data_IF_684193955273
#
_entry.id   IF_684193955273
#
_cell.length_a   1.000
_cell.length_b   1.000
_cell.length_c   1.000
_cell.angle_alpha   90.00
_cell.angle_beta   90.00
_cell.angle_gamma   90.00
#
_symmetry.space_group_name_H-M   'P 1'
#
loop_
_entity.id
_entity.type
_entity.pdbx_description
1 polymer ?
#
# COMPACT_ATOMS: atom_id res chain seq x y z
N UNK A 1 -16.17 -0.45 2.50
CA UNK A 1 -16.64 -0.23 1.09
C UNK A 1 -15.37 0.53 0.36
N UNK A 2 -15.60 0.14 -0.98
CA UNK A 2 -14.14 0.90 -1.88
C UNK A 2 -14.53 2.67 -2.20
N UNK A 3 -13.56 3.49 -2.14
CA UNK A 3 -13.72 4.41 -2.14
C UNK A 3 -12.57 5.17 -3.00
N UNK A 4 -11.86 4.30 -4.05
CA UNK A 4 -11.33 4.55 -5.12
C UNK A 4 -11.51 3.78 -6.02
N UNK A 5 -11.27 4.00 -7.34
CA UNK A 5 -11.41 2.80 -8.52
C UNK A 5 -9.80 2.42 -8.74
N UNK A 6 -9.34 1.73 -9.32
CA UNK A 6 -10.18 0.48 -9.52
C UNK A 6 -11.01 -0.37 -8.51
N UNK A 7 -11.80 -1.12 -8.52
CA UNK A 7 -11.76 -1.65 -7.53
C UNK A 7 -11.16 -2.72 -7.25
N UNK A 8 -11.48 -3.98 -6.43
CA UNK A 8 -10.65 -5.34 -6.14
C UNK A 8 -11.11 -6.14 -7.19
N UNK A 9 -12.94 -6.69 -7.51
CA UNK A 9 -13.23 -6.85 -8.53
C UNK A 9 -12.49 -6.53 -9.91
N UNK A 10 -12.36 -5.44 -10.06
CA UNK A 10 -12.06 -4.61 -11.29
C UNK A 10 -10.42 -5.36 -11.84
N UNK A 11 -9.58 -4.95 -10.53
CA UNK A 11 -8.80 -5.37 -10.58
C UNK A 11 -8.44 -6.85 -10.70
N UNK A 12 -8.70 -7.76 -9.85
CA UNK A 12 -9.11 -8.92 -10.07
C UNK A 12 -9.29 -9.52 -11.45
N UNK A 13 -10.17 -8.85 -11.88
CA UNK A 13 -10.53 -9.55 -13.52
C UNK A 13 -9.50 -8.97 -14.13
N UNK A 14 -8.98 -7.99 -13.71
CA UNK A 14 -7.56 -7.57 -14.90
C UNK A 14 -6.87 -8.39 -14.97
N UNK A 15 -6.24 -9.14 -13.82
CA UNK A 15 -5.00 -9.63 -13.69
C UNK A 15 -5.53 -11.06 -14.35
N UNK A 16 -6.46 -11.48 -14.09
CA UNK A 16 -7.26 -12.93 -14.89
C UNK A 16 -7.17 -13.10 -16.29
N UNK A 17 -7.37 -11.39 -16.87
CA UNK A 17 -6.99 -11.31 -18.58
C UNK A 17 -5.92 -11.49 -18.83
N UNK A 18 -4.99 -10.89 -18.24
CA UNK A 18 -3.46 -10.80 -18.69
C UNK A 18 -3.17 -12.42 -18.18
N UNK A 19 -3.94 -13.29 -18.01
CA UNK A 19 -3.49 -14.65 -17.90
C UNK A 19 -3.04 -15.48 -16.24
N UNK A 20 -3.23 -14.82 -14.97
CA UNK A 20 -2.61 -15.08 -14.02
C UNK A 20 -3.13 -16.32 -13.36
N UNK A 21 -2.89 -17.01 -13.35
CA UNK A 21 -3.42 -18.30 -11.99
C UNK A 21 -3.24 -18.10 -10.78
N UNK A 22 -3.23 -17.32 -10.37
CA UNK A 22 -2.94 -16.59 -9.00
C UNK A 22 -3.00 -15.34 -8.82
N UNK A 23 -3.63 -14.65 -7.89
CA UNK A 23 -4.18 -13.52 -7.58
C UNK A 23 -3.52 -13.16 -6.28
N UNK A 24 -2.99 -12.17 -5.69
CA UNK A 24 -1.99 -11.92 -4.65
C UNK A 24 -2.79 -10.26 -4.13
N UNK A 25 -3.48 -10.70 -3.31
CA UNK A 25 -4.30 -9.24 -2.39
C UNK A 25 -3.49 -8.74 -1.25
N UNK A 26 -2.47 -7.40 -1.44
CA UNK A 26 -1.40 -7.14 -0.96
C UNK A 26 -2.04 -5.76 0.38
N UNK A 27 -2.37 -5.38 1.16
CA UNK A 27 -3.54 -4.43 1.67
C UNK A 27 -2.23 -3.59 1.86
N UNK A 28 -1.55 -1.97 1.39
CA UNK A 28 -0.67 -1.23 2.20
C UNK A 28 -1.07 -0.26 3.37
N UNK A 29 -1.23 -1.28 4.31
CA UNK A 29 -1.77 -0.49 5.36
C UNK A 29 -0.24 -0.78 6.47
N UNK A 30 -0.45 0.12 7.06
CA UNK A 30 0.51 -0.05 8.88
C UNK A 30 0.23 -0.41 10.22
N UNK A 31 -1.17 -0.98 10.13
CA UNK A 31 -1.67 -1.07 10.96
C UNK A 31 -3.28 -1.47 10.98
N UNK A 32 -3.35 -3.02 11.58
CA UNK A 32 -4.37 -4.02 11.12
C UNK A 32 -5.64 -3.21 11.81
N UNK A 33 -6.64 -2.54 10.74
CA UNK A 33 -7.95 -2.21 11.15
C UNK A 33 -9.37 -3.04 10.97
N UNK A 34 -10.73 -2.90 10.84
CA UNK A 34 -11.53 -3.03 10.95
C UNK A 34 -11.31 -3.72 9.57
N UNK A 35 -10.99 -2.97 8.24
CA UNK A 35 -10.82 -3.66 7.11
C UNK A 35 -10.76 -4.03 6.26
N UNK A 36 -8.67 -5.25 7.34
CA UNK A 36 -8.21 -6.09 6.74
C UNK A 36 -8.88 -7.70 7.17
N UNK A 37 -9.19 -7.07 8.53
CA UNK A 37 -10.51 -8.56 9.42
C UNK A 37 -10.84 -8.89 8.15
N UNK A 38 -12.36 -8.03 7.53
CA UNK A 38 -13.24 -8.01 7.02
C UNK A 38 -13.69 -8.18 5.63
N UNK A 39 -13.72 -6.62 5.22
CA UNK A 39 -13.82 -6.07 3.86
C UNK A 39 -12.78 -6.44 2.86
N UNK A 40 -11.88 -6.55 3.16
CA UNK A 40 -10.82 -7.04 1.66
C UNK A 40 -11.09 -8.89 1.81
N UNK A 41 -10.86 -9.25 2.68
CA UNK A 41 -11.26 -10.89 2.47
C UNK A 41 -12.46 -11.20 1.27
N UNK A 42 -13.85 -9.98 2.44
CA UNK A 42 -15.19 -10.39 1.45
C UNK A 42 -15.18 -10.30 -0.03
N UNK A 43 -14.33 -8.89 -0.16
CA UNK A 43 -14.46 -8.29 -1.89
C UNK A 43 -13.84 -9.62 -2.65
N UNK A 44 -12.39 -9.50 -2.05
CA UNK A 44 -11.69 -10.67 -2.37
C UNK A 44 -12.46 -11.77 -2.91
N UNK A 45 -13.28 -12.21 -1.66
CA UNK A 45 -14.02 -13.44 -2.16
C UNK A 45 -15.06 -13.75 -3.08
N UNK A 46 -15.48 -12.31 -3.19
CA UNK A 46 -16.57 -12.19 -4.21
C UNK A 46 -16.37 -11.90 -5.74
N UNK A 47 -14.91 -11.18 -5.89
CA UNK A 47 -14.21 -11.28 -7.09
C UNK A 47 -13.72 -12.51 -7.55
N UNK A 48 -13.60 -13.76 -6.29
CA UNK A 48 -13.22 -15.20 -6.94
C UNK A 48 -14.37 -15.92 -7.77
N UNK A 49 -15.47 -15.50 -7.33
CA UNK A 49 -16.68 -15.99 -7.74
C UNK A 49 -16.48 -16.15 -9.99
N UNK A 50 -16.19 -14.99 -10.28
CA UNK A 50 -16.29 -15.60 -11.40
C UNK A 50 -15.29 -15.98 -12.27
N UNK A 51 -13.93 -16.14 -11.27
CA UNK A 51 -13.01 -16.88 -11.85
C UNK A 51 -12.23 -18.01 -11.05
N UNK A 52 -13.66 -19.09 -11.10
CA UNK A 52 -12.74 -20.26 -10.14
C UNK A 52 -11.94 -21.11 -10.36
N UNK A 53 -11.35 -21.22 -11.26
CA UNK A 53 -10.08 -22.00 -11.13
C UNK A 53 -8.54 -20.92 -11.32
N UNK A 54 -8.81 -19.61 -10.30
CA UNK A 54 -7.83 -18.85 -9.82
C UNK A 54 -7.87 -18.89 -8.72
N UNK A 55 -6.61 -19.44 -7.96
CA UNK A 55 -6.29 -19.54 -6.32
C UNK A 55 -6.07 -17.97 -5.88
N UNK A 56 -6.55 -17.32 -4.66
CA UNK A 56 -6.44 -16.06 -4.43
C UNK A 56 -5.80 -16.01 -2.68
N UNK A 57 -4.75 -14.90 -2.54
CA UNK A 57 -4.24 -14.95 -0.96
C UNK A 57 -4.83 -13.77 -0.72
N UNK A 58 -5.23 -13.35 0.50
CA UNK A 58 -4.96 -12.03 0.84
C UNK A 58 -4.07 -12.05 1.95
N UNK A 59 -2.70 -11.29 1.80
CA UNK A 59 -1.74 -10.91 2.47
C UNK A 59 -1.77 -10.32 4.06
N UNK A 60 -1.18 -10.37 5.25
CA UNK A 60 -0.91 -9.54 6.16
C UNK A 60 -0.66 -8.17 5.67
N UNK A 61 -1.22 -7.27 6.26
CA UNK A 61 -0.53 -5.73 5.89
C UNK A 61 1.06 -5.64 6.17
N UNK A 62 1.45 -4.78 5.74
CA UNK A 62 2.70 -4.11 5.88
C UNK A 62 2.90 -4.11 7.78
N UNK A 63 2.02 -2.92 8.51
CA UNK A 63 1.78 -3.52 9.77
C UNK A 63 3.28 -2.48 10.15
N UNK A 64 3.61 -3.44 11.48
CA UNK A 64 5.03 -3.33 12.32
C UNK A 64 6.30 -4.15 11.53
N UNK A 65 5.89 -4.37 10.24
CA UNK A 65 7.84 -5.03 10.00
C UNK A 65 8.85 -4.36 10.14
N UNK A 66 9.73 -5.17 10.90
CA UNK A 66 11.08 -4.58 11.41
C UNK A 66 11.85 -3.65 10.31
N UNK A 67 11.68 -3.79 9.02
CA UNK A 67 12.05 -3.19 7.77
C UNK A 67 11.89 -1.63 7.88
N UNK A 68 9.94 -1.60 8.81
CA UNK A 68 9.52 -0.16 8.62
C UNK A 68 10.49 1.22 9.60
N UNK A 69 11.40 0.58 10.57
CA UNK A 69 11.70 1.11 11.04
C UNK A 69 12.55 1.98 10.43
N UNK A 70 13.33 0.60 9.34
CA UNK A 70 14.55 1.38 8.38
C UNK A 70 14.26 2.75 7.54
N UNK A 71 12.68 2.42 6.82
CA UNK A 71 12.51 2.96 5.95
C UNK A 71 11.88 4.77 6.83
N UNK A 72 11.49 4.49 7.85
CA UNK A 72 11.55 5.91 8.48
C UNK A 72 12.68 6.54 9.05
N UNK A 73 13.70 5.94 9.57
CA UNK A 73 15.14 6.16 9.52
C UNK A 73 15.55 6.93 8.61
N UNK A 74 15.56 6.00 7.25
CA UNK A 74 16.13 6.81 5.92
C UNK A 74 15.03 7.70 5.55
N UNK A 75 13.97 8.54 5.90
CA UNK A 75 12.93 9.44 5.71
C UNK A 75 13.32 10.09 6.17
N UNK A 76 13.43 9.94 7.68
CA UNK A 76 14.26 11.09 8.48
C UNK A 76 15.44 11.67 8.39
N UNK A 77 16.48 10.54 7.71
CA UNK A 77 17.65 11.67 7.78
C UNK A 77 17.62 12.21 6.00
N UNK A 78 17.06 11.71 5.30
CA UNK A 78 16.91 12.65 4.14
C UNK A 78 16.55 13.85 4.26
N UNK A 79 15.10 13.95 5.14
CA UNK A 79 14.90 15.46 5.59
C UNK A 79 15.71 16.09 6.18
N UNK A 80 16.41 15.72 7.06
CA UNK A 80 17.51 16.26 8.01
C UNK A 80 18.33 16.70 7.34
N UNK A 81 18.89 16.02 6.30
CA UNK A 81 19.60 17.01 4.95
C UNK A 81 19.56 17.81 4.51
N UNK A 82 18.32 17.56 4.19
CA UNK A 82 17.59 18.71 3.31
C UNK A 82 17.59 19.82 3.79
N UNK A 83 16.98 19.46 4.96
CA UNK A 83 16.85 21.38 6.37
C UNK A 83 18.62 21.89 6.24
N UNK A 84 19.64 20.89 6.10
CA UNK A 84 20.47 21.38 6.77
C UNK A 84 21.63 21.61 5.10
N UNK A 85 20.91 21.96 3.74
CA UNK A 85 21.42 22.25 2.74
C UNK A 85 22.41 20.95 2.17
N UNK A 86 22.21 19.29 2.42
CA UNK A 86 23.10 18.96 1.56
C UNK A 86 22.01 17.88 1.12
N UNK A 87 20.90 18.02 0.31
CA UNK A 87 20.17 17.33 -0.29
C UNK A 87 18.97 18.34 -0.81
N UNK A 88 18.76 17.52 -1.72
CA UNK A 88 17.13 18.14 -2.64
C UNK A 88 15.82 17.83 -1.42
N UNK A 89 14.94 18.70 -1.83
CA UNK A 89 13.54 18.25 -1.21
C UNK A 89 13.17 16.46 -1.92
N UNK A 90 12.65 16.18 -0.75
CA UNK A 90 12.11 14.58 -1.33
C UNK A 90 10.93 14.46 -2.01
N UNK A 91 10.82 13.63 -2.20
CA UNK A 91 9.71 13.45 -3.39
C UNK A 91 8.10 13.72 -2.56
N UNK A 92 8.10 13.53 -1.44
CA UNK A 92 6.81 13.37 -0.78
C UNK A 92 6.62 14.77 -0.13
N UNK A 93 7.89 15.45 -0.28
CA UNK A 93 7.82 16.99 0.71
C UNK A 93 7.74 18.18 -0.77
N UNK A 94 8.12 17.61 -1.91
CA UNK A 94 8.35 18.70 -3.28
C UNK A 94 6.76 19.59 -2.99
N UNK A 95 7.61 20.39 -3.31
CA UNK A 95 6.36 21.62 -3.63
C UNK A 95 5.54 22.33 -2.57
N UNK A 96 5.20 21.49 -1.40
CA UNK A 96 4.88 21.50 -0.26
C UNK A 96 5.12 22.02 1.08
N UNK A 97 6.39 23.01 0.66
CA UNK A 97 7.08 23.26 1.98
C UNK A 97 7.30 23.19 3.22
N UNK A 98 7.06 21.87 3.55
CA UNK A 98 6.76 21.23 4.75
C UNK A 98 7.73 20.16 5.38
N UNK A 99 9.08 20.31 4.26
CA UNK A 99 10.41 19.95 4.73
C UNK A 99 11.17 20.97 5.25
N UNK A 100 11.02 21.42 6.47
CA UNK A 100 11.58 22.70 7.26
C UNK A 100 11.89 22.09 8.56
N UNK A 101 12.50 22.88 9.43
CA UNK A 101 12.44 23.49 10.91
C UNK A 101 11.57 24.14 11.24
N UNK A 102 11.07 23.92 12.50
CA UNK A 102 10.24 24.54 13.49
C UNK A 102 10.88 25.49 14.39
N UNK A 103 11.26 26.34 14.59
CA UNK A 103 11.27 27.31 15.90
C UNK A 103 10.22 28.10 16.68
#
# INVERSE_FOLDING_TARGET
KELAEPTIKEAFGKCVQQGASRIIVSPYFLSPGRHWKQDIPSLAAEASKEHSNVAYIVTAPLGLHELMVDIMNDRIKYCLRHVAGDADECAVCAGTGKCHLYS
#
